data_IF_284804312173
#
_entry.id   IF_284804312173
#
_cell.length_a   1.000
_cell.length_b   1.000
_cell.length_c   1.000
_cell.angle_alpha   90.00
_cell.angle_beta   90.00
_cell.angle_gamma   90.00
#
_symmetry.space_group_name_H-M   'P 1'
#
loop_
_entity.id
_entity.type
_entity.pdbx_description
1 polymer ?
#
# COMPACT_ATOMS: atom_id res chain seq x y z
N UNK A 1 -11.12 -28.30 -1.41
CA UNK A 1 -10.24 -27.45 -2.64
C UNK A 1 -9.73 -26.77 -0.87
N UNK A 2 -8.57 -26.74 -0.13
CA UNK A 2 -8.02 -26.12 0.26
C UNK A 2 -6.90 -25.73 0.49
N UNK A 3 -6.92 -24.30 -0.51
CA UNK A 3 -5.79 -23.82 -0.60
C UNK A 3 -5.31 -23.30 0.80
N UNK A 4 -4.56 -23.96 1.38
CA UNK A 4 -3.38 -24.22 2.80
C UNK A 4 -2.28 -22.85 1.76
N UNK A 5 -3.05 -21.62 1.85
CA UNK A 5 -1.31 -20.57 1.98
C UNK A 5 -0.38 -21.03 2.96
N UNK A 6 0.18 -22.39 3.09
CA UNK A 6 1.18 -22.54 3.68
C UNK A 6 2.32 -22.02 3.26
N UNK A 7 2.28 -20.08 3.65
CA UNK A 7 3.21 -19.28 3.31
C UNK A 7 4.18 -19.68 4.50
N UNK A 8 5.59 -19.95 4.04
CA UNK A 8 6.86 -20.27 4.37
C UNK A 8 7.01 -19.05 5.57
N UNK A 9 6.42 -17.91 5.35
CA UNK A 9 6.31 -16.81 6.42
C UNK A 9 5.50 -15.42 6.08
N UNK A 10 4.20 -16.14 7.03
CA UNK A 10 2.90 -15.67 7.35
C UNK A 10 3.04 -13.84 8.10
N UNK A 11 4.34 -13.40 8.38
CA UNK A 11 3.91 -12.13 8.26
C UNK A 11 4.79 -11.21 6.87
N UNK A 12 5.45 -11.77 6.65
CA UNK A 12 5.48 -11.35 5.07
C UNK A 12 4.18 -11.26 4.37
N UNK A 13 3.35 -11.97 3.92
CA UNK A 13 2.47 -12.65 3.19
C UNK A 13 1.09 -11.62 4.25
N UNK A 14 0.45 -11.46 5.08
CA UNK A 14 -0.08 -10.40 5.63
C UNK A 14 0.38 -9.01 5.51
N UNK A 15 2.01 -8.07 5.70
CA UNK A 15 2.24 -6.90 5.33
C UNK A 15 2.23 -7.54 3.53
N UNK A 16 2.42 -7.94 2.83
CA UNK A 16 2.52 -7.64 1.76
C UNK A 16 0.92 -7.14 1.03
N UNK A 17 -0.15 -8.17 1.58
CA UNK A 17 -1.58 -8.10 1.41
C UNK A 17 -1.94 -7.16 2.10
N UNK A 18 -1.60 -6.29 2.50
CA UNK A 18 -2.17 -5.21 3.66
C UNK A 18 -1.87 -3.91 2.92
N UNK A 19 -0.22 -4.21 2.02
CA UNK A 19 0.23 -2.88 1.46
C UNK A 19 -0.53 -2.80 -0.38
N UNK A 20 -1.11 -3.96 -0.35
CA UNK A 20 -1.68 -3.99 -2.04
C UNK A 20 -3.11 -3.25 -1.41
N UNK A 21 -3.52 -3.69 -0.41
CA UNK A 21 -5.00 -3.40 -0.02
C UNK A 21 -5.17 -1.78 0.03
N UNK A 22 -4.16 -1.08 0.82
CA UNK A 22 -4.51 0.26 1.02
C UNK A 22 -3.90 0.87 -0.24
N UNK A 23 -2.86 0.37 -0.96
CA UNK A 23 -2.24 1.26 -2.39
C UNK A 23 -3.64 1.01 -3.25
N UNK A 24 -4.43 -0.53 -3.36
CA UNK A 24 -5.60 -0.50 -4.11
C UNK A 24 -6.86 0.11 -3.98
N UNK A 25 -7.18 0.49 -2.54
CA UNK A 25 -8.55 1.16 -2.27
C UNK A 25 -8.17 2.90 -1.71
N UNK A 26 -6.62 3.27 -1.91
CA UNK A 26 -6.27 4.06 -1.22
C UNK A 26 -6.93 4.33 0.60
N UNK A 27 -6.64 3.63 1.43
CA UNK A 27 -6.83 3.41 2.80
C UNK A 27 -6.00 4.15 3.19
N UNK A 28 -5.28 5.22 3.57
CA UNK A 28 -4.37 6.06 4.22
C UNK A 28 -4.79 6.89 5.33
N UNK A 29 -6.58 6.54 5.40
CA UNK A 29 -7.13 7.32 6.57
C UNK A 29 -6.74 6.39 7.74
N UNK A 30 -6.87 7.08 9.20
CA UNK A 30 -6.24 5.91 10.13
C UNK A 30 -7.55 5.13 10.60
N UNK A 31 -9.15 5.45 10.29
CA UNK A 31 -9.94 4.98 10.26
C UNK A 31 -9.96 3.73 9.51
N UNK A 32 -9.84 4.03 8.19
CA UNK A 32 -9.88 2.95 7.33
C UNK A 32 -8.76 2.13 7.74
N UNK A 33 -7.62 1.92 8.03
CA UNK A 33 -6.27 0.98 8.65
C UNK A 33 -7.11 0.51 9.36
N UNK A 34 -7.63 1.32 10.40
CA UNK A 34 -7.96 -0.02 12.13
C UNK A 34 -9.52 -0.85 11.45
N UNK A 35 -10.18 -0.50 10.71
CA UNK A 35 -11.00 -0.93 9.84
C UNK A 35 -10.28 -2.57 8.87
N UNK A 36 -9.38 -2.47 8.08
CA UNK A 36 -8.38 -3.25 7.71
C UNK A 36 -7.97 -4.26 8.86
N UNK A 37 -7.54 -3.57 9.80
CA UNK A 37 -6.26 -4.26 11.24
C UNK A 37 -8.00 -5.45 11.23
N UNK A 38 -9.18 -4.50 11.87
CA UNK A 38 -10.06 -5.38 13.22
C UNK A 38 -10.43 -6.51 11.43
N UNK A 39 -10.58 -6.26 9.91
CA UNK A 39 -10.87 -7.45 9.45
C UNK A 39 -10.12 -9.02 9.35
N UNK A 40 -8.86 -8.30 9.03
CA UNK A 40 -7.32 -9.52 9.16
C UNK A 40 -7.78 -10.26 11.20
N UNK A 41 -7.73 -9.58 11.95
CA UNK A 41 -8.26 -10.16 13.39
C UNK A 41 -9.51 -11.38 12.84
N UNK A 42 -10.40 -10.61 12.60
CA UNK A 42 -11.68 -11.21 13.03
C UNK A 42 -11.92 -12.91 11.88
N UNK A 43 -11.18 -12.62 10.48
CA UNK A 43 -10.88 -13.69 10.13
C UNK A 43 -9.97 -14.49 10.34
N UNK A 44 -8.98 -14.38 10.79
CA UNK A 44 -8.04 -15.40 11.16
C UNK A 44 -8.39 -15.67 13.29
N UNK A 45 -7.71 -16.99 12.78
CA UNK A 45 -7.35 -17.32 14.27
C UNK A 45 -6.56 -16.81 15.03
N UNK A 46 -6.92 -16.88 16.40
CA UNK A 46 -6.05 -16.09 17.40
C UNK A 46 -4.34 -16.23 17.17
N UNK A 47 -4.28 -17.53 17.28
CA UNK A 47 -2.52 -17.59 17.13
C UNK A 47 -1.79 -16.90 15.82
N UNK A 48 -3.06 -16.30 14.97
CA UNK A 48 -2.18 -15.32 13.93
C UNK A 48 -1.97 -13.99 14.48
N UNK A 49 -3.31 -13.64 15.53
CA UNK A 49 -2.94 -12.24 15.26
C UNK A 49 -2.19 -11.59 15.71
N UNK A 50 -1.39 -12.10 16.69
CA UNK A 50 0.21 -11.52 17.12
C UNK A 50 0.83 -11.08 15.87
N UNK A 51 1.26 -12.23 14.89
CA UNK A 51 1.89 -11.45 13.62
C UNK A 51 1.51 -10.87 12.46
N UNK A 52 -0.37 -10.56 12.31
CA UNK A 52 -0.61 -9.94 11.72
C UNK A 52 -0.75 -8.48 12.49
N UNK A 53 -0.97 -8.55 14.06
CA UNK A 53 -0.68 -7.23 14.34
C UNK A 53 0.78 -6.23 14.27
N UNK A 54 1.87 -7.47 14.12
CA UNK A 54 3.67 -6.93 13.97
C UNK A 54 3.46 -6.37 12.44
N UNK A 55 2.91 -7.01 11.66
CA UNK A 55 2.66 -6.84 10.15
C UNK A 55 1.93 -5.10 9.84
N UNK A 56 1.09 -5.08 10.75
CA UNK A 56 0.51 -3.93 10.61
C UNK A 56 1.03 -2.73 11.11
N UNK A 57 1.89 -3.43 12.23
CA UNK A 57 2.59 -1.66 13.09
C UNK A 57 3.91 -1.45 11.75
N UNK A 58 4.77 -2.50 10.95
CA UNK A 58 5.20 -1.96 10.34
C UNK A 58 4.84 -1.32 9.07
N UNK A 59 3.87 -1.62 8.93
CA UNK A 59 2.80 -0.83 7.71
C UNK A 59 2.78 0.60 7.74
N UNK A 60 2.53 0.59 9.25
CA UNK A 60 2.35 1.95 9.90
C UNK A 60 3.77 3.20 9.64
N UNK A 61 5.26 2.22 10.24
CA UNK A 61 6.62 2.91 10.54
C UNK A 61 6.96 2.97 8.99
N UNK A 62 6.66 2.03 8.20
CA UNK A 62 7.32 2.39 6.46
C UNK A 62 5.94 2.40 5.63
N UNK A 63 5.49 3.67 6.49
CA UNK A 63 4.21 4.34 5.23
C UNK A 63 5.22 4.51 3.93
N UNK A 64 4.88 4.00 3.03
CA UNK A 64 5.37 3.50 1.46
C UNK A 64 5.98 5.21 1.01
N UNK A 65 7.43 5.30 1.12
CA UNK A 65 7.67 6.68 0.69
C UNK A 65 6.84 7.11 -0.70
N UNK A 66 5.43 7.68 -1.15
CA UNK A 66 5.27 7.99 -1.94
C UNK A 66 6.05 8.77 -2.98
N UNK A 67 6.91 7.91 -3.66
CA UNK A 67 6.97 8.91 -4.88
C UNK A 67 5.97 9.61 -5.50
N UNK A 68 5.44 10.29 -5.20
CA UNK A 68 5.26 11.62 -5.79
C UNK A 68 6.25 12.41 -6.51
N UNK A 69 7.59 11.59 -7.31
CA UNK A 69 8.12 12.54 -8.35
C UNK A 69 7.25 12.81 -9.75
N UNK A 70 6.34 13.58 -9.01
CA UNK A 70 5.77 14.51 -10.14
C UNK A 70 6.68 15.55 -10.78
N UNK A 71 7.74 15.23 -11.39
CA UNK A 71 8.26 16.10 -12.21
C UNK A 71 7.53 17.24 -12.96
N UNK A 72 7.05 17.95 -12.67
CA UNK A 72 6.85 19.36 -13.44
C UNK A 72 7.93 19.80 -14.67
N UNK A 73 7.53 18.94 -15.49
CA UNK A 73 8.33 19.53 -16.66
C UNK A 73 7.53 20.68 -17.29
N UNK A 74 8.01 21.83 -16.73
CA UNK A 74 7.49 23.36 -17.37
C UNK A 74 6.79 23.25 -18.75
N UNK A 75 5.95 24.62 -18.74
CA UNK A 75 5.22 24.60 -19.82
C UNK A 75 6.19 24.49 -21.32
N UNK A 76 6.36 23.98 -22.22
CA UNK A 76 6.71 24.76 -23.73
C UNK A 76 5.46 25.58 -23.99
N UNK A 77 5.45 26.59 -23.13
CA UNK A 77 4.93 27.72 -23.96
C UNK A 77 5.92 27.96 -25.52
N UNK A 78 5.49 27.56 -26.41
CA UNK A 78 5.02 28.58 -28.06
C UNK A 78 6.08 29.67 -27.81
N UNK A 79 6.62 29.55 -28.12
CA UNK A 79 7.36 30.82 -28.87
C UNK A 79 8.19 30.11 -30.52
N UNK A 80 7.31 30.17 -31.51
CA UNK A 80 7.69 31.42 -32.87
C UNK A 80 7.94 30.53 -33.60
N UNK A 81 6.82 30.06 -34.85
CA UNK A 81 7.80 29.88 -36.07
C UNK A 81 7.13 31.35 -36.85
N UNK A 82 7.99 32.42 -37.42
CA UNK A 82 8.28 32.12 -38.54
C UNK A 82 9.57 32.82 -38.76
N UNK A 83 10.51 32.22 -40.00
CA UNK A 83 11.86 33.32 -40.56
C UNK A 83 11.34 32.78 -42.21
N UNK A 84 11.26 32.74 -43.34
CA UNK A 84 11.47 34.00 -43.62
C UNK A 84 12.98 34.10 -43.93
N UNK A 85 13.24 33.02 -45.00
CA UNK A 85 14.20 33.65 -46.32
C UNK A 85 13.95 32.36 -47.31
#
# INVERSE_FOLDING_TARGET
MTVTMDSQDPYCDFRASMEEMVAAHELWDWRCLQELLHCYLRLNEEKQHKVIVLAFTDLLMQPMSRTKEGHPSAPRHLTCYPGEM
#
